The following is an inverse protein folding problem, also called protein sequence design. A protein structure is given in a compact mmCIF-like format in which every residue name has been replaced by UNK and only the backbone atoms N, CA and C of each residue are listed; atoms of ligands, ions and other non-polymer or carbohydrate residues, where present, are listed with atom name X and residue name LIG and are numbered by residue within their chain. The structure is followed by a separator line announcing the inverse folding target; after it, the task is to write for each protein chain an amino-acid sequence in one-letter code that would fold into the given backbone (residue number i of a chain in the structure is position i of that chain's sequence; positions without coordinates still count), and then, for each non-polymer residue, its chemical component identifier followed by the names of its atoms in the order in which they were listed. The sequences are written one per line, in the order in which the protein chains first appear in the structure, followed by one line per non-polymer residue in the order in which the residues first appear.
data_IF_199392643047
#
_entry.id   IF_199392643047
#
_cell.length_a   1.000
_cell.length_b   1.000
_cell.length_c   1.000
_cell.angle_alpha   90.00
_cell.angle_beta   90.00
_cell.angle_gamma   90.00
#
_symmetry.space_group_name_H-M   'P 1'
#
loop_
_entity.id
_entity.type
_entity.pdbx_description
1 polymer ?
#
# COMPACT_ATOMS: atom_id res chain seq x y z
N UNK A 1 -4.51 -6.52 -4.52
CA UNK A 1 -5.11 -5.65 -4.90
C UNK A 1 -4.30 -5.07 -6.40
N UNK A 2 -3.13 -4.80 -6.98
CA UNK A 2 -2.73 -4.70 -8.23
C UNK A 2 -2.63 -6.15 -9.46
N UNK A 3 -2.44 -7.00 -8.36
CA UNK A 3 -2.06 -8.40 -9.23
C UNK A 3 -3.74 -8.62 -9.98
N UNK A 4 -4.78 -8.34 -8.92
CA UNK A 4 -5.88 -9.10 -9.81
C UNK A 4 -6.39 -8.18 -10.90
N UNK A 5 -6.17 -6.25 -10.50
CA UNK A 5 -6.72 -5.70 -11.55
C UNK A 5 -5.98 -5.62 -12.49
N UNK A 6 -4.50 -5.87 -12.43
CA UNK A 6 -3.70 -6.25 -13.73
C UNK A 6 -3.82 -7.77 -14.21
N UNK A 7 -3.97 -8.96 -13.71
CA UNK A 7 -4.67 -10.30 -14.41
C UNK A 7 -5.71 -9.72 -15.27
N UNK A 8 -7.14 -9.03 -15.09
CA UNK A 8 -7.96 -8.60 -16.00
C UNK A 8 -7.92 -7.28 -17.56
N UNK A 9 -6.76 -6.68 -16.61
CA UNK A 9 -6.12 -5.84 -17.93
C UNK A 9 -5.43 -6.53 -18.32
N UNK A 10 -4.25 -7.79 -18.14
CA UNK A 10 -3.37 -8.68 -18.92
C UNK A 10 -4.42 -9.61 -19.92
N UNK A 11 -5.89 -10.18 -19.52
CA UNK A 11 -6.69 -10.71 -20.37
C UNK A 11 -7.23 -10.30 -21.16
N UNK A 12 -7.45 -8.84 -20.71
CA UNK A 12 -7.84 -7.93 -22.12
C UNK A 12 -6.96 -7.57 -23.22
N UNK A 13 -6.01 -7.36 -22.62
CA UNK A 13 -4.67 -6.71 -23.50
C UNK A 13 -4.68 -8.26 -24.56
N UNK A 14 -4.30 -9.50 -24.11
CA UNK A 14 -4.18 -10.63 -24.83
C UNK A 14 -5.48 -10.58 -26.11
N UNK A 15 -6.18 -10.24 -25.97
CA UNK A 15 -7.48 -9.79 -27.13
C UNK A 15 -6.67 -8.70 -28.17
N UNK A 16 -6.74 -8.64 -29.11
CA UNK A 16 -6.63 -8.40 -30.61
C UNK A 16 -7.20 -7.29 -31.06
N UNK A 17 -8.48 -6.63 -30.49
CA UNK A 17 -9.51 -5.84 -30.67
C UNK A 17 -9.24 -5.07 -29.90
N UNK A 18 -8.53 -3.71 -30.12
CA UNK A 18 -8.19 -1.98 -29.55
C UNK A 18 -9.44 -1.71 -29.91
N UNK A 19 -10.44 -1.25 -28.92
CA UNK A 19 -11.70 -0.42 -28.52
C UNK A 19 -11.22 1.26 -29.54
N UNK A 20 -12.33 1.12 -30.21
CA UNK A 20 -12.27 2.57 -30.78
C UNK A 20 -11.98 3.63 -30.24
N UNK A 21 -12.35 3.70 -29.29
CA UNK A 21 -12.44 5.06 -27.95
C UNK A 21 -10.82 4.85 -26.81
N UNK A 22 -10.08 4.07 -27.19
CA UNK A 22 -9.26 3.90 -25.78
C UNK A 22 -9.51 4.42 -24.42
N UNK A 23 -11.02 4.66 -23.93
CA UNK A 23 -10.88 5.35 -22.95
C UNK A 23 -11.14 4.90 -21.63
N UNK A 24 -11.62 3.15 -21.64
CA UNK A 24 -11.72 2.12 -20.36
C UNK A 24 -9.85 1.83 -20.24
N UNK A 25 -9.37 2.03 -21.17
CA UNK A 25 -7.65 1.13 -21.05
C UNK A 25 -6.87 2.62 -20.32
N UNK A 26 -7.47 3.80 -21.16
CA UNK A 26 -6.89 4.74 -20.23
C UNK A 26 -6.93 5.19 -18.62
N UNK A 27 -8.25 4.84 -18.38
CA UNK A 27 -9.04 5.31 -16.88
C UNK A 27 -8.46 4.15 -16.44
N UNK A 28 -8.14 2.91 -16.73
CA UNK A 28 -7.68 1.81 -15.62
C UNK A 28 -6.53 1.71 -15.69
N UNK A 29 -5.48 2.75 -16.60
CA UNK A 29 -4.24 3.12 -16.32
C UNK A 29 -3.66 3.97 -15.58
N UNK A 30 -4.70 5.23 -15.60
CA UNK A 30 -4.29 6.44 -14.72
C UNK A 30 -4.92 6.14 -13.35
N UNK A 31 -5.72 5.21 -13.09
CA UNK A 31 -5.66 4.60 -11.74
C UNK A 31 -4.66 4.01 -11.28
N UNK A 32 -4.13 2.98 -12.21
CA UNK A 32 -2.50 2.38 -11.44
C UNK A 32 -1.51 3.51 -11.61
N UNK A 33 -1.13 4.13 -12.07
CA UNK A 33 -0.54 5.54 -11.81
C UNK A 33 -0.81 6.19 -10.72
N UNK A 34 -2.13 6.77 -10.47
CA UNK A 34 -2.21 7.43 -9.25
C UNK A 34 -1.83 6.58 -8.06
N UNK A 35 -2.46 5.10 -7.92
CA UNK A 35 -2.04 4.21 -6.79
C UNK A 35 -0.64 3.95 -6.68
N UNK A 36 -0.16 4.09 -7.87
CA UNK A 36 1.89 4.08 -7.65
C UNK A 36 2.55 5.40 -7.04
N UNK A 37 2.04 6.26 -7.89
CA UNK A 37 2.54 7.72 -7.40
C UNK A 37 1.98 8.72 -6.21
N UNK A 38 0.61 8.69 -6.10
CA UNK A 38 0.18 9.28 -5.32
C UNK A 38 -0.02 8.73 -3.81
N UNK A 39 -0.31 7.27 -3.60
CA UNK A 39 0.27 6.61 -2.10
C UNK A 39 1.18 7.05 -1.83
N UNK A 40 2.57 7.16 -2.25
CA UNK A 40 3.60 7.35 -1.69
C UNK A 40 3.86 9.00 -1.48
N UNK A 41 3.46 9.64 -2.28
CA UNK A 41 3.05 11.20 -1.85
C UNK A 41 2.28 11.34 -0.81
N UNK A 42 1.08 11.07 -0.33
CA UNK A 42 0.21 11.13 0.54
C UNK A 42 1.15 10.34 1.70
N UNK A 43 1.99 9.42 2.05
CA UNK A 43 2.47 8.52 2.93
C UNK A 43 3.66 9.70 3.27
N UNK A 44 4.40 10.36 2.53
CA UNK A 44 5.01 11.47 2.99
C UNK A 44 4.71 12.49 3.42
N UNK A 45 3.60 12.88 3.16
CA UNK A 45 3.00 14.54 3.25
C UNK A 45 2.30 14.03 4.83
N UNK A 46 1.31 12.63 5.31
CA UNK A 46 1.25 12.66 6.28
C UNK A 46 2.39 12.56 6.99
N UNK A 47 3.70 11.93 6.92
CA UNK A 47 4.42 11.76 7.62
C UNK A 47 5.64 13.18 8.41
N UNK A 48 5.07 14.13 7.09
CA UNK A 48 5.78 15.24 7.32
C UNK A 48 4.87 15.92 8.30
N UNK A 49 3.17 15.61 8.03
CA UNK A 49 2.61 16.51 8.64
C UNK A 49 2.57 15.48 10.22
N UNK A 50 2.22 14.87 10.57
CA UNK A 50 2.19 13.94 11.67
C UNK A 50 3.73 13.49 12.52
N UNK A 51 4.57 13.49 12.15
CA UNK A 51 5.58 13.09 12.95
C UNK A 51 6.61 14.74 13.16
N UNK A 52 6.01 14.85 14.54
CA UNK A 52 6.98 15.73 15.22
C UNK A 52 8.14 15.53 16.38
N UNK A 53 8.98 15.58 15.64
CA UNK A 53 10.53 15.43 16.60
C UNK A 53 10.60 16.76 16.99
N UNK A 54 11.09 16.23 18.71
CA UNK A 54 11.42 17.47 19.54
C UNK A 54 12.52 18.06 19.43
N UNK A 55 13.15 18.39 18.44
CA UNK A 55 14.24 18.77 17.60
C UNK A 55 15.06 19.77 18.87
N UNK A 56 14.29 20.68 19.64
CA UNK A 56 14.57 21.81 21.01
C UNK A 56 15.00 20.98 21.72
N UNK A 57 14.27 19.68 22.21
CA UNK A 57 14.61 18.99 23.53
C UNK A 57 16.06 17.69 23.19
N UNK A 58 16.04 17.67 21.67
CA UNK A 58 17.26 16.64 21.21
C UNK A 58 18.56 17.28 21.23
N UNK A 59 18.24 18.91 20.94
CA UNK A 59 19.55 19.65 20.43
C UNK A 59 20.21 19.76 22.07
N UNK A 60 19.45 19.67 23.32
CA UNK A 60 20.33 19.81 24.56
C UNK A 60 21.10 18.51 24.98
N UNK A 61 20.60 17.34 24.31
CA UNK A 61 20.93 16.12 24.95
C UNK A 61 22.10 16.03 23.82
N UNK A 62 22.28 16.45 22.57
CA UNK A 62 23.70 15.87 21.67
C UNK A 62 24.73 15.68 22.24
N UNK A 63 25.27 17.07 23.01
CA UNK A 63 26.49 17.25 24.04
C UNK A 63 26.61 16.28 24.81
N UNK A 64 25.60 15.82 24.83
CA UNK A 64 25.83 14.02 26.16
C UNK A 64 26.29 12.56 25.02
N UNK A 65 26.07 13.04 24.18
CA UNK A 65 25.88 11.63 23.55
C UNK A 65 27.78 11.62 22.71
N UNK A 66 28.02 10.29 22.93
CA UNK A 66 29.65 9.81 22.53
C UNK A 66 29.54 9.87 21.17
N UNK A 67 30.61 10.51 20.21
CA UNK A 67 31.04 10.32 18.94
C UNK A 67 30.67 8.82 18.58
N UNK A 68 29.87 8.72 17.24
CA UNK A 68 29.83 7.11 16.66
C UNK A 68 28.26 6.26 17.04
N UNK A 69 27.78 6.92 18.55
CA UNK A 69 26.39 6.47 19.15
C UNK A 69 25.02 6.74 18.36
N UNK A 70 24.86 7.98 17.88
CA UNK A 70 24.14 9.13 17.39
C UNK A 70 22.64 8.33 17.29
N UNK A 71 23.11 7.72 15.65
CA UNK A 71 21.69 6.87 15.73
C UNK A 71 20.93 6.01 16.11
N UNK A 72 22.23 5.07 16.73
CA UNK A 72 20.81 4.31 18.17
C UNK A 72 20.13 5.05 19.15
N UNK A 73 21.03 6.10 19.88
CA UNK A 73 20.58 7.18 20.57
C UNK A 73 19.01 7.69 20.31
N UNK A 74 19.70 8.28 19.10
CA UNK A 74 18.20 8.92 18.80
C UNK A 74 16.96 8.65 18.48
N UNK A 75 17.42 6.80 17.93
CA UNK A 75 15.54 5.74 17.68
C UNK A 75 15.48 6.02 19.53
N UNK A 76 16.59 5.40 20.13
CA UNK A 76 15.86 5.55 21.19
C UNK A 76 14.64 6.70 22.54
N UNK A 77 15.20 7.70 22.02
CA UNK A 77 13.99 8.74 22.11
C UNK A 77 13.14 9.61 21.31
N UNK A 78 12.88 9.07 20.11
CA UNK A 78 11.68 8.94 19.16
C UNK A 78 10.91 8.75 19.71
N UNK A 79 9.64 8.73 19.38
CA UNK A 79 8.70 8.16 20.19
C UNK A 79 7.90 6.91 19.64
N UNK A 80 8.65 5.84 20.36
CA UNK A 80 8.30 4.49 19.59
C UNK A 80 6.38 4.11 19.10
N UNK A 81 5.82 4.85 19.48
CA UNK A 81 4.44 4.73 18.91
C UNK A 81 4.46 5.47 17.01
N UNK A 82 4.57 6.41 17.05
CA UNK A 82 5.17 7.06 15.76
C UNK A 82 6.10 6.78 15.02
N UNK A 83 7.13 6.23 15.88
CA UNK A 83 8.42 5.37 14.53
C UNK A 83 7.84 3.95 14.63
N UNK A 84 7.21 3.31 15.11
CA UNK A 84 6.69 1.94 14.68
C UNK A 84 5.50 2.04 13.17
N UNK A 85 4.74 2.87 13.30
CA UNK A 85 3.81 3.42 12.04
C UNK A 85 4.47 3.95 10.86
N UNK A 86 5.59 4.46 11.25
CA UNK A 86 6.45 4.65 10.21
C UNK A 86 7.45 3.89 9.34
N UNK A 87 7.61 2.68 10.43
CA UNK A 87 8.47 1.91 10.03
C UNK A 87 7.58 1.03 9.18
N UNK A 88 6.29 0.53 9.63
CA UNK A 88 5.57 -0.36 9.35
C UNK A 88 4.74 -0.06 7.84
N UNK A 89 4.71 1.40 7.99
CA UNK A 89 4.00 1.75 6.02
C UNK A 89 5.26 2.27 5.51
N UNK A 90 6.35 2.59 6.36
CA UNK A 90 7.72 2.27 5.16
C UNK A 90 7.98 0.90 4.84
N UNK A 91 7.70 0.17 5.55
CA UNK A 91 8.00 -1.42 5.44
C UNK A 91 7.15 -1.57 3.96
N UNK A 92 5.69 -1.49 4.18
CA UNK A 92 4.51 -2.24 2.61
C UNK A 92 5.55 -1.07 1.52
N UNK A 93 5.74 0.01 1.69
CA UNK A 93 6.47 0.67 0.54
C UNK A 93 8.05 0.00 0.04
N UNK A 94 8.71 -0.24 0.89
CA UNK A 94 10.21 -0.90 0.62
C UNK A 94 10.05 -2.59 -0.13
N UNK A 95 11.03 -2.45 -0.82
CA UNK A 95 11.52 -3.67 -1.70
C UNK A 95 12.13 -4.30 -0.78
N UNK A 96 11.47 -4.92 0.02
CA UNK A 96 12.41 -5.50 1.09
C UNK A 96 13.01 -7.05 0.88
N UNK A 97 11.69 -7.77 0.08
CA UNK A 97 12.04 -9.24 -0.48
C UNK A 97 12.43 -9.29 -1.95
N UNK A 98 13.01 -10.15 -2.02
CA UNK A 98 13.66 -10.38 -3.67
C UNK A 98 12.49 -10.66 -4.52
N UNK A 99 11.77 -11.44 -4.11
CA UNK A 99 10.52 -12.01 -4.57
C UNK A 99 9.65 -10.83 -5.20
N UNK A 100 9.48 -10.04 -3.84
CA UNK A 100 8.62 -8.91 -3.99
C UNK A 100 8.99 -7.74 -4.92
N UNK A 101 10.49 -7.51 -5.13
CA UNK A 101 11.23 -6.46 -6.00
C UNK A 101 10.93 -7.02 -7.13
N UNK A 102 11.18 -8.04 -7.50
CA UNK A 102 11.10 -8.95 -8.94
C UNK A 102 9.36 -8.90 -9.53
N UNK A 103 8.88 -9.13 -8.63
CA UNK A 103 7.39 -9.05 -8.59
C UNK A 103 6.97 -7.43 -9.13
N UNK A 104 7.24 -6.50 -8.55
CA UNK A 104 7.30 -4.76 -7.91
C UNK A 104 7.69 -4.11 -9.71
N UNK A 105 8.52 -4.86 -10.00
CA UNK A 105 9.82 -4.23 -10.61
C UNK A 105 9.23 -4.85 -12.27
N UNK A 106 9.25 -6.04 -12.25
CA UNK A 106 8.51 -6.76 -13.42
C UNK A 106 6.96 -6.40 -13.69
N UNK A 107 6.31 -5.80 -12.71
CA UNK A 107 5.04 -5.00 -13.27
C UNK A 107 5.30 -3.71 -13.83
N UNK A 108 6.32 -3.11 -13.08
CA UNK A 108 6.90 -1.60 -13.41
C UNK A 108 7.52 -1.29 -14.83
N UNK A 109 7.90 -2.85 -14.93
CA UNK A 109 8.04 -2.92 -16.34
C UNK A 109 7.62 -3.34 -17.87
N UNK A 110 6.95 -3.69 -17.12
CA UNK A 110 5.81 -4.15 -18.07
C UNK A 110 4.66 -3.16 -18.53
N UNK A 111 4.56 -2.66 -17.40
CA UNK A 111 3.30 -1.13 -17.23
C UNK A 111 4.08 -0.25 -18.52
N UNK A 112 5.69 -0.02 -18.53
CA UNK A 112 6.11 1.18 -19.44
C UNK A 112 6.44 0.56 -20.54
N UNK A 113 6.64 -0.59 -20.92
CA UNK A 113 6.82 -1.27 -22.24
C UNK A 113 5.09 -0.89 -22.71
N UNK A 114 4.18 -1.27 -21.80
CA UNK A 114 3.31 -1.06 -22.72
C UNK A 114 2.53 0.32 -23.00
N UNK A 115 2.91 1.24 -22.04
CA UNK A 115 2.90 2.55 -22.52
C UNK A 115 3.95 3.22 -23.99
N UNK A 116 5.09 2.58 -23.83
CA UNK A 116 6.05 3.02 -25.01
C UNK A 116 4.85 2.31 -26.53
N UNK A 117 4.70 1.31 -26.73
CA UNK A 117 3.43 0.59 -27.45
C UNK A 117 2.74 1.21 -27.70
N UNK A 118 1.90 1.71 -26.38
CA UNK A 118 0.69 2.50 -27.39
C UNK A 118 0.77 4.04 -27.46
N UNK A 119 2.18 4.79 -26.81
CA UNK A 119 2.03 6.13 -27.42
C UNK A 119 3.06 6.18 -28.97
N UNK A 120 3.48 4.80 -29.18
CA UNK A 120 3.98 4.81 -30.60
C UNK A 120 2.53 4.48 -31.35
N UNK A 121 1.66 3.97 -31.25
CA UNK A 121 0.76 3.61 -32.36
C UNK A 121 0.19 4.84 -32.30
N UNK A 122 -0.39 5.67 -30.90
CA UNK A 122 -0.99 6.66 -31.31
C UNK A 122 -0.32 7.89 -32.06
N UNK A 123 1.03 7.88 -31.71
CA UNK A 123 1.72 9.01 -33.05
C UNK A 123 1.58 8.37 -34.56
N UNK A 124 1.98 6.99 -34.64
CA UNK A 124 1.38 6.54 -35.99
C UNK A 124 0.09 6.45 -36.49
N UNK A 125 -0.78 6.84 -35.49
CA UNK A 125 -2.28 7.12 -36.38
C UNK A 125 -2.99 7.98 -36.56
N UNK A 126 -2.44 8.99 -35.28
CA UNK A 126 -2.44 10.75 -35.56
C UNK A 126 -1.97 10.69 -37.07
N UNK A 127 -0.69 10.40 -37.25
CA UNK A 127 0.27 10.94 -38.21
C UNK A 127 -0.25 10.68 -39.58
N UNK A 128 -1.34 9.20 -39.48
CA UNK A 128 -1.92 8.29 -40.89
C UNK A 128 -3.25 9.63 -40.57
N UNK A 129 -3.77 9.85 -40.04
CA UNK A 129 -4.93 10.41 -39.58
C UNK A 129 -4.43 11.82 -40.24
N UNK A 130 -3.59 12.64 -40.12
CA UNK A 130 -3.27 14.05 -40.71
C UNK A 130 -2.59 14.13 -42.08
N UNK A 131 -2.24 13.08 -42.31
CA UNK A 131 -1.95 13.04 -43.88
C UNK A 131 -2.70 12.39 -44.98
N UNK A 132 -4.43 12.66 -44.50
CA UNK A 132 -5.45 11.74 -45.51
C UNK A 132 -4.95 10.50 -46.11
N UNK A 133 -3.98 9.88 -46.06
CA UNK A 133 -4.19 8.23 -46.35
C UNK A 133 -4.83 7.72 -46.24
N UNK A 134 -5.79 7.24 -46.98
CA UNK A 134 -6.67 5.90 -46.76
C UNK A 134 -5.64 4.46 -46.78
N UNK A 135 -5.44 4.47 -45.45
CA UNK A 135 -4.31 3.55 -44.88
C UNK A 135 -5.65 2.02 -45.50
N UNK A 136 -5.10 1.57 -46.44
CA UNK A 136 -5.29 -0.01 -46.83
C UNK A 136 -5.11 -0.86 -45.79
N UNK A 137 -6.46 -1.06 -45.29
CA UNK A 137 -6.78 -2.58 -44.20
C UNK A 137 -6.47 -2.17 -42.84
N UNK A 138 -7.06 -1.69 -42.12
CA UNK A 138 -7.35 -1.63 -41.02
C UNK A 138 -9.60 -1.46 -40.76
N UNK A 139 -10.09 -2.06 -41.39
CA UNK A 139 -10.87 -2.21 -41.86
C UNK A 139 -11.41 -3.94 -41.22
N UNK A 140 -11.08 -4.55 -40.65
CA UNK A 140 -11.67 -5.31 -39.24
C UNK A 140 -12.52 -5.08 -38.25
N UNK A 141 -13.81 -4.51 -38.46
CA UNK A 141 -14.25 -4.29 -37.51
C UNK A 141 -14.69 -5.79 -36.67
N UNK A 142 -13.90 -6.46 -36.10
CA UNK A 142 -14.34 -7.23 -35.42
C UNK A 142 -15.18 -6.84 -34.67
N UNK A 143 -16.32 -6.89 -34.50
CA UNK A 143 -17.61 -5.92 -33.50
C UNK A 143 -16.94 -7.02 -31.76
N UNK A 144 -16.63 -5.70 -31.26
CA UNK A 144 -15.92 -6.59 -29.79
C UNK A 144 -17.55 -7.19 -29.35
N UNK A 145 -17.16 -8.48 -28.87
CA UNK A 145 -19.01 -9.25 -28.42
C UNK A 145 -19.38 -8.47 -26.94
N UNK A 146 -20.17 -7.43 -27.04
CA UNK A 146 -20.90 -6.69 -26.08
C UNK A 146 -20.89 -7.43 -24.87
N UNK A 147 -20.88 -8.63 -25.18
CA UNK A 147 -20.55 -9.77 -23.63
C UNK A 147 -19.58 -9.98 -22.98
N UNK A 148 -18.09 -10.05 -23.87
CA UNK A 148 -17.17 -10.30 -23.20
C UNK A 148 -17.01 -9.02 -22.23
N UNK A 149 -17.34 -7.48 -22.88
CA UNK A 149 -16.86 -6.37 -22.11
C UNK A 149 -17.72 -6.33 -20.82
N UNK A 150 -19.00 -6.57 -21.26
CA UNK A 150 -20.14 -7.24 -19.77
C UNK A 150 -19.60 -8.12 -18.91
N UNK A 151 -19.13 -9.42 -19.07
CA UNK A 151 -18.70 -10.06 -18.42
C UNK A 151 -17.11 -9.52 -17.46
N UNK A 152 -16.39 -8.73 -17.99
CA UNK A 152 -15.41 -8.02 -17.87
C UNK A 152 -15.85 -7.17 -16.71
N UNK A 153 -16.71 -6.25 -16.86
CA UNK A 153 -17.33 -5.45 -16.08
C UNK A 153 -18.05 -6.10 -14.65
N UNK A 154 -18.91 -7.35 -15.10
CA UNK A 154 -19.18 -7.87 -14.11
C UNK A 154 -18.47 -8.57 -13.04
N UNK A 155 -17.12 -9.04 -13.71
CA UNK A 155 -16.29 -9.58 -12.60
C UNK A 155 -15.55 -9.11 -12.06
N UNK A 156 -15.22 -7.50 -12.31
CA UNK A 156 -14.72 -6.30 -11.82
C UNK A 156 -15.46 -5.63 -10.65
N UNK A 157 -16.10 -5.49 -10.98
CA UNK A 157 -17.27 -4.85 -9.76
C UNK A 157 -17.68 -6.38 -8.61
N UNK A 158 -18.09 -7.43 -9.30
CA UNK A 158 -18.45 -8.47 -8.32
C UNK A 158 -16.88 -8.48 -6.84
N UNK A 159 -15.48 -8.68 -7.65
CA UNK A 159 -14.62 -8.71 -7.25
C UNK A 159 -14.06 -7.13 -6.78
N UNK A 160 -14.35 -6.42 -7.17
CA UNK A 160 -14.24 -5.62 -6.00
C UNK A 160 -14.95 -4.84 -4.72
N UNK A 161 -16.42 -5.32 -5.06
CA UNK A 161 -17.39 -5.15 -3.68
C UNK A 161 -16.89 -6.71 -2.89
N UNK A 162 -16.30 -7.82 -3.48
CA UNK A 162 -15.98 -8.60 -2.48
C UNK A 162 -14.86 -8.50 -1.53
N UNK A 163 -13.65 -7.91 -1.86
CA UNK A 163 -12.54 -7.08 -1.32
C UNK A 163 -13.17 -5.58 -0.35
N UNK A 164 -14.02 -4.89 -0.63
CA UNK A 164 -14.36 -3.64 -0.26
C UNK A 164 -15.25 -4.38 1.05
N UNK A 165 -15.47 -5.36 0.98
CA UNK A 165 -16.91 -6.30 1.99
C UNK A 165 -15.20 -6.60 3.55
N UNK A 166 -14.90 -7.95 2.62
CA UNK A 166 -13.45 -8.08 3.15
C UNK A 166 -12.72 -6.75 4.14
N UNK A 167 -12.24 -5.65 2.96
CA UNK A 167 -11.86 -4.61 3.72
C UNK A 167 -12.26 -4.16 5.28
N UNK A 168 -13.77 -3.49 4.96
CA UNK A 168 -14.61 -3.20 6.03
C UNK A 168 -14.59 -4.41 7.54
N UNK A 169 -14.80 -5.55 6.60
CA UNK A 169 -15.11 -6.57 8.09
C UNK A 169 -13.70 -6.71 8.63
N UNK A 170 -12.55 -7.06 7.90
CA UNK A 170 -11.39 -6.93 8.90
C UNK A 170 -11.08 -6.15 9.50
N UNK A 171 -11.42 -4.78 9.19
CA UNK A 171 -11.44 -3.87 9.80
C UNK A 171 -12.28 -3.56 11.34
N UNK A 172 -13.24 -3.88 10.83
CA UNK A 172 -14.15 -3.53 11.75
C UNK A 172 -14.11 -4.27 13.45
N UNK A 173 -14.00 -5.87 13.09
CA UNK A 173 -13.68 -6.99 13.59
C UNK A 173 -12.26 -7.21 14.38
N UNK A 174 -11.07 -6.69 13.68
CA UNK A 174 -10.00 -6.59 14.30
C UNK A 174 -9.64 -5.48 15.23
N UNK A 175 -10.62 -4.24 15.12
CA UNK A 175 -10.75 -3.16 15.75
C UNK A 175 -11.19 -2.87 17.19
N UNK A 176 -12.58 -3.93 16.98
CA UNK A 176 -13.04 -4.45 18.29
C UNK A 176 -12.36 -5.31 19.14
N UNK A 177 -11.81 -6.40 18.24
CA UNK A 177 -11.00 -7.54 19.25
C UNK A 177 -9.53 -6.80 19.75
N UNK A 178 -9.20 -5.81 19.03
CA UNK A 178 -8.16 -5.27 19.75
C UNK A 178 -8.13 -3.75 20.45
N UNK A 179 -9.65 -3.67 20.83
CA UNK A 179 -9.87 -2.31 21.91
C UNK A 179 -9.35 -2.36 23.12
N UNK A 180 -9.65 -3.98 24.00
CA UNK A 180 -9.58 -4.34 25.40
C UNK A 180 -7.81 -3.95 25.63
N UNK A 181 -6.83 -3.78 24.44
CA UNK A 181 -5.33 -3.81 24.38
C UNK A 181 -5.04 -2.39 24.18
N UNK A 182 -5.09 -1.53 25.03
CA UNK A 182 -4.28 -0.24 24.49
C UNK A 182 -3.15 0.18 24.48
N UNK A 183 -2.16 -0.94 24.83
CA UNK A 183 -0.45 -0.87 23.95
C UNK A 183 -0.69 -1.96 22.84
N UNK A 184 -0.98 -2.46 22.05
CA UNK A 184 -1.56 -2.58 20.92
C UNK A 184 -1.78 -1.18 19.85
N UNK A 185 -0.46 -0.78 19.66
CA UNK A 185 -0.04 0.53 18.76
C UNK A 185 -0.95 -0.06 17.22
N UNK A 186 -0.48 -0.57 16.48
CA UNK A 186 -0.32 -1.25 15.43
C UNK A 186 -0.79 -1.91 15.65
N UNK A 187 -2.41 -2.36 14.44
CA UNK A 187 -3.33 -3.99 14.40
C UNK A 187 -2.84 -4.08 13.18
N UNK A 188 -2.73 -4.89 13.30
CA UNK A 188 -2.95 -5.90 11.76
C UNK A 188 -4.05 -6.53 10.88
N UNK A 189 -4.82 -5.94 9.84
CA UNK A 189 -6.29 -5.96 9.54
C UNK A 189 -6.04 -7.10 8.95
N UNK A 190 -6.56 -8.37 9.37
CA UNK A 190 -6.81 -9.77 8.57
C UNK A 190 -8.28 -10.21 9.48
N UNK A 191 -9.39 -10.57 8.55
CA UNK A 191 -10.11 -11.42 8.61
C UNK A 191 -10.18 -13.45 9.32
N UNK A 192 -10.36 -13.51 10.22
CA UNK A 192 -10.17 -14.84 11.23
C UNK A 192 -11.76 -15.03 10.92
N UNK A 193 -11.93 -16.07 10.60
CA UNK A 193 -13.22 -17.03 10.77
C UNK A 193 -13.01 -17.80 12.15
N UNK A 194 -13.62 -17.11 12.90
CA UNK A 194 -13.65 -17.64 14.39
C UNK A 194 -13.05 -17.40 15.80
N UNK A 195 -12.00 -16.76 15.19
CA UNK A 195 -11.00 -16.55 16.60
C UNK A 195 -11.30 -15.05 17.08
N UNK A 196 -11.07 -15.21 18.14
CA UNK A 196 -11.20 -13.57 18.86
C UNK A 196 -10.45 -13.00 19.61
N UNK A 197 -9.08 -13.27 19.27
CA UNK A 197 -7.77 -12.20 19.81
C UNK A 197 -7.60 -11.04 18.95
N UNK A 198 -6.70 -10.72 19.83
CA UNK A 198 -6.08 -9.13 18.51
C UNK A 198 -5.00 -9.29 17.75
N UNK A 199 -5.22 -9.33 16.63
CA UNK A 199 -4.33 -9.18 15.53
C UNK A 199 -3.71 -8.22 15.90
N UNK A 200 -2.07 -7.87 16.83
CA UNK A 200 -1.50 -7.17 16.49
C UNK A 200 -0.21 -7.07 16.37
N UNK A 201 0.32 -5.69 15.22
CA UNK A 201 1.47 -5.96 14.58
C UNK A 201 2.52 -5.46 15.23
N UNK A 202 2.18 -4.64 17.03
CA UNK A 202 3.53 -3.94 17.30
C UNK A 202 2.54 -3.41 18.35
N UNK A 203 3.11 -3.89 19.45
CA UNK A 203 2.84 -3.61 20.79
C UNK A 203 3.95 -3.15 21.22
N UNK A 204 3.48 -2.11 22.42
CA UNK A 204 4.86 -0.99 22.74
C UNK A 204 4.30 -0.78 24.72
N UNK A 205 4.81 -1.57 25.32
CA UNK A 205 4.96 -1.43 27.02
C UNK A 205 5.80 0.25 27.47
N UNK A 206 6.33 1.12 26.23
CA UNK A 206 7.19 1.58 27.37
C UNK A 206 6.67 3.08 27.37
N UNK A 207 6.52 3.47 28.29
CA UNK A 207 6.44 4.75 29.30
C UNK A 207 7.30 5.27 29.25
N UNK A 208 6.94 6.93 28.00
CA UNK A 208 8.02 7.96 27.95
C UNK A 208 8.17 8.67 28.87
N UNK A 209 7.25 9.29 29.41
CA UNK A 209 7.57 10.41 30.65
C UNK A 209 6.94 9.81 32.18
N UNK A 210 7.92 9.08 32.23
CA UNK A 210 7.14 8.33 34.37
C UNK A 210 7.73 9.25 35.04
N UNK A 211 6.58 9.47 35.72
CA UNK A 211 6.12 10.46 36.73
C UNK A 211 7.40 10.27 37.96
N UNK A 212 8.11 9.48 38.40
CA UNK A 212 8.15 8.44 39.87
C UNK A 212 9.11 7.64 39.40
N UNK A 213 10.42 7.58 40.01
CA UNK A 213 11.36 6.52 39.89
C UNK A 213 11.29 5.20 40.05
N UNK A 214 10.32 4.78 41.08
CA UNK A 214 9.51 3.71 41.58
C UNK A 214 9.05 2.95 40.42
N UNK A 215 8.38 4.13 39.30
CA UNK A 215 7.57 3.68 38.79
C UNK A 215 8.28 3.01 37.27
N UNK A 216 9.92 3.97 36.91
CA UNK A 216 10.85 3.54 36.20
C UNK A 216 11.35 2.44 36.65
N UNK A 217 11.70 2.37 38.14
CA UNK A 217 12.38 1.12 38.19
C UNK A 217 11.90 -0.65 37.92
N UNK A 218 10.53 -0.52 38.33
CA UNK A 218 9.23 -1.60 38.51
C UNK A 218 8.23 -1.01 37.97
N UNK A 219 8.35 -1.52 36.41
CA UNK A 219 7.82 -1.32 35.34
C UNK A 219 6.51 -2.34 35.30
N UNK A 220 4.77 -2.36 34.91
CA UNK A 220 3.82 -3.09 35.15
C UNK A 220 4.58 -4.27 33.89
N UNK A 221 4.38 -5.33 34.67
CA UNK A 221 4.67 -6.47 33.88
C UNK A 221 3.29 -7.09 32.97
N UNK A 222 3.42 -7.14 31.81
CA UNK A 222 2.42 -7.26 30.91
C UNK A 222 2.53 -8.15 29.76
N UNK A 223 3.44 -9.30 30.22
CA UNK A 223 3.54 -10.78 29.36
C UNK A 223 2.92 -11.38 29.22
N UNK A 224 1.71 -11.59 30.19
CA UNK A 224 0.68 -11.87 30.08
C UNK A 224 -0.38 -12.21 28.89
N UNK A 225 -0.61 -10.33 28.88
CA UNK A 225 -1.00 -9.54 27.44
C UNK A 225 -0.46 -9.76 26.77
N UNK A 226 0.73 -9.57 26.83
CA UNK A 226 1.91 -9.44 25.21
C UNK A 226 1.80 -11.51 24.71
N UNK A 227 2.15 -12.22 25.28
CA UNK A 227 1.90 -13.47 25.06
C UNK A 227 0.65 -13.95 24.27
N UNK A 228 -0.48 -13.49 24.66
CA UNK A 228 -2.49 -13.85 23.95
C UNK A 228 -1.82 -13.17 23.17
N UNK A 229 -1.63 -11.53 22.83
CA UNK A 229 -1.77 -10.72 21.75
C UNK A 229 -0.53 -11.43 20.79
N UNK A 230 0.41 -11.71 21.10
CA UNK A 230 1.51 -12.11 20.49
C UNK A 230 1.00 -13.71 19.63
N UNK A 231 0.32 -14.45 19.72
CA UNK A 231 0.04 -15.54 19.22
C UNK A 231 -0.75 -15.08 17.96
N UNK A 232 -1.46 -13.81 17.98
CA UNK A 232 -2.75 -13.67 16.86
C UNK A 232 -1.56 -12.56 15.96
N UNK A 233 -0.54 -11.91 15.79
CA UNK A 233 0.17 -10.79 15.40
C UNK A 233 0.96 -11.56 14.32
#
# INVERSE_FOLDING_TARGET
MLSFNWLISFYRFQRTSLDRSHIISRFFYIFDLFFAVFALLVVIVYAKYNFHFGYATWHTREESIPAGTFDRVARMFADPTQMSMFLVGFDHLLLKSFSSVFIKCGFLFISNYKWLKIVIFLIRTNHARQRQLEVPHIRKKTKQSRRHLFFGIFFSIFFGVMLLVYTIVAIRMSTKNCSPYPRCVVISYRWYAGESGCPCATYINRKTSPRTFAEWVNPVDVTNELGMVAREG
#
